data_IF_238915302357
#
_entry.id   IF_238915302357
#
_cell.length_a   1.000
_cell.length_b   1.000
_cell.length_c   1.000
_cell.angle_alpha   90.00
_cell.angle_beta   90.00
_cell.angle_gamma   90.00
#
_symmetry.space_group_name_H-M   'P 1'
#
loop_
_entity.id
_entity.type
_entity.pdbx_description
1 polymer ?
#
# COMPACT_ATOMS: atom_id res chain seq x y z
N UNK A 1 19.51 -0.43 -11.91
CA UNK A 1 17.84 -0.54 -11.73
C UNK A 1 17.42 0.54 -10.90
N UNK A 2 16.19 0.75 -10.51
CA UNK A 2 15.39 1.28 -9.46
C UNK A 2 14.45 0.71 -8.94
N UNK A 3 15.25 1.83 -7.53
CA UNK A 3 13.95 0.94 -6.55
C UNK A 3 13.04 2.69 -5.98
N UNK A 4 12.27 2.60 -5.74
CA UNK A 4 11.14 2.97 -5.28
C UNK A 4 10.58 3.01 -3.75
N UNK A 5 10.42 3.60 -2.96
CA UNK A 5 10.54 4.06 -1.47
C UNK A 5 9.31 4.42 -1.57
N UNK A 6 8.29 3.63 -1.09
CA UNK A 6 7.02 3.65 -0.61
C UNK A 6 6.88 3.43 0.98
N UNK A 7 6.00 4.45 1.75
CA UNK A 7 5.07 4.25 2.90
C UNK A 7 5.96 5.52 3.41
N UNK A 8 5.35 5.39 4.93
CA UNK A 8 6.04 6.61 6.12
C UNK A 8 6.14 5.96 7.32
N UNK A 9 6.33 4.70 7.36
CA UNK A 9 7.94 4.53 8.39
C UNK A 9 8.57 4.95 9.14
N UNK A 10 8.44 5.47 10.55
CA UNK A 10 9.48 5.43 11.00
C UNK A 10 10.85 4.75 11.28
N UNK A 11 10.61 3.74 10.98
CA UNK A 11 11.53 2.66 11.04
C UNK A 11 12.77 2.96 10.50
N UNK A 12 14.10 2.78 11.20
CA UNK A 12 15.72 2.86 9.87
C UNK A 12 15.60 1.65 9.72
N UNK A 13 16.14 2.16 8.23
CA UNK A 13 16.21 0.79 7.14
C UNK A 13 17.54 1.01 6.52
N UNK A 14 18.30 -0.29 6.91
CA UNK A 14 19.76 -0.30 6.73
C UNK A 14 19.99 -0.86 5.34
N UNK A 15 21.07 0.58 4.90
CA UNK A 15 20.99 0.09 3.10
C UNK A 15 22.59 0.81 2.64
N UNK A 16 23.57 0.21 2.74
CA UNK A 16 24.96 0.57 2.41
C UNK A 16 25.24 1.31 1.04
N UNK A 17 25.61 2.65 0.93
CA UNK A 17 26.08 3.23 0.06
C UNK A 17 26.88 2.09 -1.38
N UNK A 18 27.54 1.00 -0.78
CA UNK A 18 27.90 -0.16 -1.50
C UNK A 18 26.84 -0.75 -2.47
N UNK A 19 25.90 -1.27 -1.49
CA UNK A 19 24.54 -2.32 -2.42
C UNK A 19 23.91 -1.64 -3.69
N UNK A 20 24.11 0.05 -3.30
CA UNK A 20 23.35 0.89 -4.25
C UNK A 20 24.42 1.20 -5.27
N UNK A 21 26.04 1.29 -5.21
CA UNK A 21 26.19 1.28 -6.18
C UNK A 21 26.95 0.58 -7.15
N UNK A 22 27.14 -1.03 -6.32
CA UNK A 22 27.63 -1.90 -7.56
C UNK A 22 26.38 -2.55 -8.25
N UNK A 23 25.01 -2.50 -8.13
CA UNK A 23 24.17 -2.21 -9.02
C UNK A 23 23.76 -0.85 -9.88
N UNK A 24 24.68 -0.04 -9.38
CA UNK A 24 24.14 1.23 -9.96
C UNK A 24 22.74 2.01 -10.30
N UNK A 25 22.35 1.57 -8.53
CA UNK A 25 20.79 1.73 -8.58
C UNK A 25 20.56 3.18 -8.55
N UNK A 26 19.35 3.56 -8.82
CA UNK A 26 18.53 5.20 -8.55
C UNK A 26 17.59 4.73 -7.13
N UNK A 27 17.41 5.70 -5.83
CA UNK A 27 16.53 5.39 -5.31
C UNK A 27 15.84 6.83 -5.21
N UNK A 28 14.80 6.20 -5.19
CA UNK A 28 13.61 7.64 -5.32
C UNK A 28 12.45 7.54 -4.11
N UNK A 29 12.57 8.27 -3.73
CA UNK A 29 10.92 8.72 -2.69
C UNK A 29 9.76 8.86 -3.23
N UNK A 30 8.69 8.03 -2.87
CA UNK A 30 7.27 8.48 -3.46
C UNK A 30 6.78 8.63 -2.62
N UNK A 31 5.76 9.58 -2.68
CA UNK A 31 5.10 10.10 -1.56
C UNK A 31 3.46 10.88 -1.67
N UNK A 32 2.25 9.88 -1.27
CA UNK A 32 1.27 10.27 -1.39
C UNK A 32 0.60 9.81 -2.79
N UNK A 33 -0.29 10.87 -3.47
CA UNK A 33 -0.29 10.79 -4.91
C UNK A 33 -0.57 12.15 -5.00
N UNK A 34 0.15 12.57 -6.57
CA UNK A 34 -0.07 13.56 -7.43
C UNK A 34 -1.07 13.38 -8.36
N UNK A 35 -2.13 13.62 -8.29
CA UNK A 35 -3.59 14.24 -9.41
C UNK A 35 -3.13 12.81 -10.14
N UNK A 36 -3.18 11.17 -9.53
CA UNK A 36 -3.39 10.37 -10.01
C UNK A 36 -4.65 9.41 -9.87
N UNK A 37 -5.79 10.34 -9.18
CA UNK A 37 -7.01 9.62 -9.25
C UNK A 37 -7.93 9.39 -10.18
N UNK A 38 -7.54 10.29 -11.09
CA UNK A 38 -8.83 9.94 -12.55
C UNK A 38 -8.16 8.97 -13.35
N UNK A 39 -6.50 8.97 -13.73
CA UNK A 39 -5.98 8.05 -14.06
C UNK A 39 -6.20 6.55 -13.62
N UNK A 40 -6.12 6.08 -12.41
CA UNK A 40 -6.48 5.17 -11.34
C UNK A 40 -8.15 4.95 -11.72
N UNK A 41 -8.94 5.94 -11.36
CA UNK A 41 -10.29 5.30 -11.94
C UNK A 41 -10.64 5.24 -13.28
N UNK A 42 -9.85 5.90 -14.43
CA UNK A 42 -10.18 5.06 -15.61
C UNK A 42 -10.01 3.80 -15.94
N UNK A 43 -8.32 3.25 -15.35
CA UNK A 43 -7.69 2.22 -15.87
C UNK A 43 -9.16 1.30 -14.82
N UNK A 44 -9.20 1.31 -13.22
CA UNK A 44 -10.31 0.64 -12.59
C UNK A 44 -11.84 0.60 -14.23
N UNK A 45 -11.97 1.46 -14.86
CA UNK A 45 -13.43 1.36 -15.44
C UNK A 45 -13.06 0.64 -16.77
N UNK A 46 -12.03 0.61 -16.80
CA UNK A 46 -11.58 -0.07 -18.05
C UNK A 46 -11.09 -1.83 -17.61
N UNK A 47 -11.52 -2.26 -16.54
CA UNK A 47 -11.25 -3.25 -15.99
C UNK A 47 -9.29 -3.79 -16.08
N UNK A 48 -8.59 -3.15 -16.36
CA UNK A 48 -7.14 -2.66 -16.27
C UNK A 48 -6.71 -2.86 -14.86
N UNK A 49 -7.34 -2.91 -13.88
CA UNK A 49 -7.04 -2.79 -12.36
C UNK A 49 -8.28 -3.38 -11.36
N UNK A 50 -7.78 -4.83 -10.60
CA UNK A 50 -8.73 -5.11 -10.10
C UNK A 50 -8.83 -4.98 -8.51
N UNK A 51 -9.66 -3.77 -7.85
CA UNK A 51 -8.99 -3.11 -6.80
C UNK A 51 -9.99 -4.19 -5.52
N UNK A 52 -10.45 -4.75 -6.71
CA UNK A 52 -11.35 -5.74 -5.41
C UNK A 52 -10.94 -6.87 -4.44
N UNK A 53 -9.44 -7.08 -5.25
CA UNK A 53 -8.75 -8.36 -4.43
C UNK A 53 -7.92 -8.05 -3.78
N UNK A 54 -7.61 -6.47 -3.15
CA UNK A 54 -6.90 -6.17 -1.98
C UNK A 54 -7.84 -5.93 -1.01
N UNK A 55 -9.16 -5.68 -0.88
CA UNK A 55 -9.87 -5.61 -0.06
C UNK A 55 -10.11 -6.99 1.07
N UNK A 56 -9.04 -7.72 2.11
CA UNK A 56 -9.23 -9.04 2.67
C UNK A 56 -10.44 -9.37 3.33
N UNK A 57 -10.65 -8.16 4.01
CA UNK A 57 -11.89 -8.25 4.96
C UNK A 57 -12.60 -7.14 5.10
N UNK A 58 -13.85 -7.40 5.11
CA UNK A 58 -15.11 -6.50 4.96
C UNK A 58 -15.97 -6.35 6.82
N UNK A 59 -16.03 -5.53 7.13
CA UNK A 59 -17.04 -5.62 8.58
C UNK A 59 -17.93 -4.63 8.32
N UNK A 60 -19.16 -4.80 8.97
CA UNK A 60 -20.76 -4.01 8.95
C UNK A 60 -20.11 -2.68 10.11
N UNK A 61 -20.81 -1.81 10.50
CA UNK A 61 -20.14 -0.46 10.91
C UNK A 61 -20.05 -0.92 11.99
N UNK A 62 -20.98 -1.77 12.51
CA UNK A 62 -21.41 -2.36 14.09
C UNK A 62 -20.55 -2.75 14.40
N UNK A 63 -19.07 -3.41 13.58
CA UNK A 63 -17.96 -4.23 13.79
C UNK A 63 -16.74 -3.06 13.67
N UNK A 64 -17.03 -2.19 13.46
CA UNK A 64 -16.01 -1.06 13.12
C UNK A 64 -14.78 -1.39 14.32
N UNK A 65 -14.89 -1.59 15.65
CA UNK A 65 -13.92 -1.79 16.77
C UNK A 65 -12.81 -2.96 16.08
N UNK A 66 -14.05 -4.19 16.09
CA UNK A 66 -12.92 -5.34 15.63
C UNK A 66 -12.30 -5.12 13.50
N UNK A 67 -12.47 -4.14 13.20
CA UNK A 67 -12.10 -4.09 12.17
C UNK A 67 -10.69 -3.05 11.96
N UNK A 68 -10.89 -1.78 13.35
CA UNK A 68 -9.52 -2.02 13.59
C UNK A 68 -8.48 -2.30 14.61
N UNK A 69 -8.94 -3.37 15.26
CA UNK A 69 -8.12 -4.21 16.30
C UNK A 69 -7.51 -5.01 15.26
N UNK A 70 -8.59 -5.84 14.03
CA UNK A 70 -7.28 -6.62 12.63
C UNK A 70 -6.11 -5.92 11.99
N UNK A 71 -6.58 -4.27 11.83
CA UNK A 71 -5.52 -3.66 11.31
C UNK A 71 -4.47 -3.08 11.55
N UNK A 72 -4.43 -3.46 13.44
CA UNK A 72 -3.64 -2.86 14.47
C UNK A 72 -2.56 -4.36 14.43
N UNK A 73 -3.35 -5.71 14.41
CA UNK A 73 -3.01 -7.11 14.55
C UNK A 73 -2.15 -7.53 13.28
N UNK A 74 -2.84 -7.63 12.36
CA UNK A 74 -2.12 -7.97 11.31
C UNK A 74 -1.82 -8.83 10.51
N UNK A 75 -3.09 -9.65 11.11
CA UNK A 75 -3.07 -10.92 10.63
C UNK A 75 -2.44 -11.67 9.46
N UNK A 76 -2.01 -13.25 9.28
CA UNK A 76 -1.72 -13.93 7.83
C UNK A 76 -3.09 -14.00 7.08
N UNK A 77 -2.60 -13.03 5.91
CA UNK A 77 -3.61 -12.50 4.80
C UNK A 77 -4.21 -11.47 4.97
N UNK A 78 -4.14 -10.58 5.87
CA UNK A 78 -4.25 -9.23 5.70
C UNK A 78 -3.64 -8.52 4.81
N UNK A 79 -4.80 -7.68 4.41
CA UNK A 79 -4.07 -6.93 3.09
C UNK A 79 -4.97 -5.57 3.63
N UNK A 80 -6.38 -5.44 2.92
CA UNK A 80 -7.06 -4.11 3.46
C UNK A 80 -8.47 -4.24 4.58
N UNK A 81 -8.76 -4.03 5.19
CA UNK A 81 -10.47 -4.07 5.85
C UNK A 81 -11.18 -2.86 5.16
N UNK A 82 -12.19 -3.57 4.88
CA UNK A 82 -13.44 -2.25 4.55
C UNK A 82 -14.71 -2.32 5.64
N UNK A 83 -14.91 -1.00 5.89
CA UNK A 83 -15.99 -1.00 6.56
C UNK A 83 -17.47 -0.36 5.76
N UNK A 84 -18.35 -0.99 5.63
CA UNK A 84 -19.99 -1.37 4.91
C UNK A 84 -20.96 -0.72 6.29
N UNK A 85 -21.80 0.17 5.36
CA UNK A 85 -22.74 1.05 5.83
C UNK A 85 -23.93 0.30 5.60
#
# INVERSE_FOLDING_TARGET
>A
GAVILLGMDGSPNEVTEQQIFRKEMTVVGSRMNSNMFPTILDRVARGQMQLEQMVSHRFAVDQAAEAFTMAVEQPAGFLKSMITF
#
